data_IF_519013510819
#
_entry.id   IF_519013510819
#
_cell.length_a   1.000
_cell.length_b   1.000
_cell.length_c   1.000
_cell.angle_alpha   90.00
_cell.angle_beta   90.00
_cell.angle_gamma   90.00
#
_symmetry.space_group_name_H-M   'P 1'
#
loop_
_entity.id
_entity.type
_entity.pdbx_description
1 polymer ?
#
# COMPACT_ATOMS: atom_id res chain seq x y z
N UNK A 1 63.12 -17.22 -9.31
CA UNK A 1 61.37 -17.24 -8.87
C UNK A 1 61.13 -16.74 -7.66
N UNK A 2 61.22 -15.68 -6.73
CA UNK A 2 61.16 -15.22 -5.61
C UNK A 2 59.80 -15.76 -5.02
N UNK A 3 59.89 -16.57 -3.94
CA UNK A 3 58.99 -16.83 -3.17
C UNK A 3 57.84 -16.04 -2.02
N UNK A 4 56.97 -15.89 -2.00
CA UNK A 4 56.43 -14.68 -1.08
C UNK A 4 56.96 -14.99 0.35
N UNK A 5 56.92 -14.35 1.18
CA UNK A 5 57.65 -14.82 2.61
C UNK A 5 56.49 -15.23 3.26
N UNK A 6 55.25 -15.25 3.26
CA UNK A 6 54.28 -16.07 3.88
C UNK A 6 53.43 -17.56 3.30
N UNK A 7 53.72 -18.67 3.32
CA UNK A 7 53.35 -19.59 3.18
C UNK A 7 51.98 -19.61 3.79
N UNK A 8 50.83 -20.12 3.50
CA UNK A 8 49.25 -20.46 4.42
C UNK A 8 50.27 -22.02 5.01
N UNK A 9 50.52 -21.88 6.55
CA UNK A 9 51.29 -23.04 7.88
C UNK A 9 50.02 -24.07 7.52
N UNK A 10 48.42 -24.25 6.45
CA UNK A 10 48.61 -25.44 6.19
C UNK A 10 48.84 -26.39 4.95
N UNK A 11 49.91 -25.78 4.00
CA UNK A 11 50.50 -26.53 2.83
C UNK A 11 49.47 -25.96 1.45
N UNK A 12 50.21 -26.35 0.79
CA UNK A 12 49.26 -26.38 -0.67
C UNK A 12 48.11 -26.62 -1.53
N UNK A 13 47.72 -28.00 -0.46
CA UNK A 13 46.58 -28.18 -0.72
C UNK A 13 45.19 -27.83 0.37
N UNK A 14 45.67 -27.06 1.38
CA UNK A 14 44.41 -26.67 2.21
C UNK A 14 43.40 -26.22 2.06
N UNK A 15 42.33 -26.05 2.00
CA UNK A 15 41.06 -25.84 1.94
C UNK A 15 41.02 -25.31 3.18
N UNK A 16 40.67 -23.88 2.88
CA UNK A 16 40.72 -22.87 3.68
C UNK A 16 39.25 -22.76 3.91
N UNK A 17 38.54 -22.46 5.11
CA UNK A 17 37.12 -22.47 5.17
C UNK A 17 36.99 -20.91 5.59
N UNK A 18 36.06 -20.18 5.18
CA UNK A 18 35.81 -18.43 5.28
C UNK A 18 35.46 -18.42 6.58
N UNK A 19 36.43 -17.87 7.54
CA UNK A 19 35.79 -17.36 8.77
C UNK A 19 35.11 -16.12 9.05
N UNK A 20 34.24 -15.92 8.08
CA UNK A 20 33.56 -14.37 8.25
C UNK A 20 32.67 -14.52 9.47
N UNK A 21 32.56 -13.69 10.14
CA UNK A 21 31.60 -13.13 11.25
C UNK A 21 31.35 -12.21 11.54
N UNK A 22 29.66 -11.80 12.12
CA UNK A 22 29.48 -10.98 12.15
C UNK A 22 29.46 -9.67 12.67
N UNK A 23 30.34 -8.54 12.23
CA UNK A 23 30.64 -7.68 12.32
C UNK A 23 29.74 -6.00 13.29
N UNK A 24 28.35 -6.63 13.18
CA UNK A 24 27.29 -5.38 13.10
C UNK A 24 26.15 -5.68 11.58
N UNK A 25 24.92 -5.02 12.13
CA UNK A 25 24.11 -5.10 11.60
C UNK A 25 23.06 -3.30 11.93
N UNK A 26 22.71 -2.86 10.64
CA UNK A 26 21.68 -1.68 10.37
C UNK A 26 20.52 -2.36 10.35
N UNK A 27 19.43 -1.99 10.93
CA UNK A 27 17.74 -1.61 11.01
C UNK A 27 17.47 -0.63 10.28
N UNK A 28 16.53 -0.47 9.27
CA UNK A 28 16.41 0.89 8.22
C UNK A 28 14.58 0.01 8.35
N UNK A 29 13.65 1.40 8.18
CA UNK A 29 12.77 1.85 8.04
C UNK A 29 12.52 2.49 7.04
N UNK A 30 11.02 2.43 6.31
CA UNK A 30 10.68 3.42 5.30
C UNK A 30 11.06 4.81 5.99
N UNK A 31 10.72 5.16 7.38
CA UNK A 31 11.13 6.30 7.78
C UNK A 31 12.24 6.82 8.01
N UNK A 32 13.57 5.38 7.80
CA UNK A 32 14.89 6.30 7.33
C UNK A 32 15.50 6.37 5.93
N UNK A 33 14.28 6.08 4.96
CA UNK A 33 14.72 6.34 3.85
C UNK A 33 15.77 7.43 3.28
N UNK A 34 15.34 8.71 4.21
CA UNK A 34 16.41 10.13 4.08
C UNK A 34 17.99 9.95 4.61
N UNK A 35 18.03 8.81 5.76
CA UNK A 35 18.95 8.60 6.50
C UNK A 35 20.22 8.37 5.81
N UNK A 36 21.56 8.96 5.57
CA UNK A 36 22.98 8.89 5.15
C UNK A 36 23.99 7.60 5.64
N UNK A 37 23.29 7.95 7.26
CA UNK A 37 24.63 7.35 8.43
C UNK A 37 23.81 6.10 9.30
N UNK A 38 24.41 5.28 9.13
CA UNK A 38 23.64 4.21 10.30
C UNK A 38 24.72 3.61 10.96
N UNK A 39 24.33 3.94 12.97
CA UNK A 39 25.04 3.08 13.62
C UNK A 39 24.85 1.47 13.83
N UNK A 40 26.03 0.84 13.82
CA UNK A 40 26.07 -0.77 13.78
C UNK A 40 25.71 -1.16 15.13
N UNK A 41 24.29 -2.25 15.50
CA UNK A 41 23.97 -2.80 16.48
C UNK A 41 25.07 -4.15 16.71
N UNK A 42 25.34 -4.43 17.56
CA UNK A 42 26.26 -5.44 18.32
C UNK A 42 27.38 -5.51 17.71
N UNK A 43 27.82 -4.03 17.61
CA UNK A 43 29.99 -4.12 17.14
C UNK A 43 30.21 -4.83 18.60
N UNK A 44 31.33 -5.67 18.27
CA UNK A 44 32.68 -6.18 18.54
C UNK A 44 33.22 -5.18 19.52
N UNK A 45 33.52 -5.25 20.90
CA UNK A 45 34.21 -4.34 21.54
C UNK A 45 35.46 -4.00 21.09
N UNK A 46 36.59 -5.02 19.73
CA UNK A 46 37.36 -4.36 19.06
C UNK A 46 37.16 -4.70 17.76
N UNK A 47 36.00 -4.21 17.31
CA UNK A 47 35.82 -4.53 15.75
C UNK A 47 36.68 -3.24 15.16
N UNK A 48 37.48 -3.61 14.05
CA UNK A 48 37.91 -2.78 13.20
C UNK A 48 37.42 -1.66 12.50
N UNK A 49 35.85 -1.95 12.53
CA UNK A 49 34.55 -0.70 12.20
C UNK A 49 34.48 0.59 12.80
N UNK A 50 34.71 1.45 12.31
CA UNK A 50 34.46 2.42 13.08
C UNK A 50 33.00 2.64 13.88
N UNK A 51 32.07 1.38 13.39
CA UNK A 51 30.61 1.21 14.15
C UNK A 51 29.08 2.21 13.63
N UNK A 52 29.50 2.90 12.09
CA UNK A 52 28.56 3.53 11.05
C UNK A 52 28.90 3.03 10.06
N UNK A 53 27.94 2.72 9.40
CA UNK A 53 27.73 2.95 7.64
C UNK A 53 27.08 3.77 7.07
N UNK A 54 27.60 4.45 5.66
CA UNK A 54 26.99 5.61 5.19
C UNK A 54 26.31 5.00 4.26
N UNK A 55 25.40 5.18 3.96
CA UNK A 55 24.69 4.46 2.46
C UNK A 55 23.85 5.29 2.07
N UNK A 56 23.49 5.25 1.44
CA UNK A 56 22.42 5.88 0.28
C UNK A 56 21.24 4.78 -0.18
N UNK A 57 19.80 4.97 0.00
CA UNK A 57 18.76 4.35 0.05
C UNK A 57 17.81 4.89 -0.85
N UNK A 58 17.75 4.30 -2.19
CA UNK A 58 17.06 4.33 -3.13
C UNK A 58 15.54 3.40 -2.79
N UNK A 59 14.51 3.70 -2.63
CA UNK A 59 13.19 3.38 -2.85
C UNK A 59 12.08 3.61 -3.85
N UNK A 60 11.60 2.70 -4.13
CA UNK A 60 10.69 2.89 -5.31
C UNK A 60 9.42 2.26 -4.98
N UNK A 61 8.23 2.75 -4.88
CA UNK A 61 6.84 2.25 -4.68
C UNK A 61 6.33 1.44 -5.88
N UNK A 62 6.37 0.28 -5.63
CA UNK A 62 6.36 -0.85 -6.23
C UNK A 62 5.16 -1.45 -5.61
N UNK A 63 3.58 -0.28 -5.98
CA UNK A 63 2.28 -1.17 -5.33
C UNK A 63 2.17 -2.30 -5.67
N UNK A 64 2.30 -3.19 -5.42
CA UNK A 64 2.15 -4.91 -5.95
C UNK A 64 0.61 -4.96 -5.89
N UNK A 65 -0.10 -4.15 -5.45
CA UNK A 65 -1.44 -4.74 -5.12
C UNK A 65 -2.23 -4.36 -5.78
N UNK A 66 -2.71 -5.77 -6.68
CA UNK A 66 -3.72 -6.19 -7.86
C UNK A 66 -4.13 -6.90 -7.36
N UNK A 67 -5.55 -6.48 -7.38
CA UNK A 67 -6.92 -7.29 -7.11
C UNK A 67 -7.85 -7.05 -7.35
N UNK A 68 -8.34 -8.72 -8.86
CA UNK A 68 -9.81 -8.73 -9.34
C UNK A 68 -11.08 -9.25 -8.87
N UNK A 69 -12.49 -8.98 -9.03
CA UNK A 69 -13.57 -9.76 -8.58
C UNK A 69 -15.02 -8.56 -8.33
N UNK A 70 -15.82 -8.94 -8.45
CA UNK A 70 -17.30 -8.56 -8.10
C UNK A 70 -17.19 -7.83 -7.19
N UNK A 71 -17.89 -6.40 -7.21
CA UNK A 71 -18.06 -5.45 -5.64
C UNK A 71 -19.80 -5.08 -6.24
N UNK A 72 -20.67 -5.65 -5.22
CA UNK A 72 -21.70 -4.43 -5.40
C UNK A 72 -21.43 -3.29 -4.76
N UNK A 73 -21.39 -2.13 -5.47
CA UNK A 73 -21.47 -0.61 -5.68
C UNK A 73 -22.82 -0.01 -4.87
N UNK A 74 -22.96 1.07 -4.22
CA UNK A 74 -23.76 1.99 -3.80
C UNK A 74 -24.27 3.04 -4.71
N UNK A 75 -24.92 3.53 -5.21
CA UNK A 75 -25.06 4.78 -6.32
C UNK A 75 -26.46 5.28 -5.71
N UNK A 76 -26.34 6.67 -5.70
CA UNK A 76 -27.47 7.71 -5.91
C UNK A 76 -28.22 7.92 -6.97
N UNK A 77 -29.45 7.22 -7.60
CA UNK A 77 -29.51 7.28 -8.26
C UNK A 77 -31.33 8.90 -8.70
N UNK A 78 -30.86 9.99 -8.36
CA UNK A 78 -32.32 10.99 -8.39
C UNK A 78 -32.67 10.88 -6.93
N UNK A 79 -32.35 10.90 -6.03
CA UNK A 79 -31.85 10.56 -4.77
C UNK A 79 -32.52 9.47 -3.92
N UNK A 80 -32.23 8.56 -4.77
CA UNK A 80 -33.10 6.92 -4.59
C UNK A 80 -31.59 6.31 -4.73
N UNK A 81 -31.39 5.47 -3.79
CA UNK A 81 -30.11 4.11 -3.14
C UNK A 81 -30.63 3.03 -4.28
N UNK A 82 -29.57 2.95 -5.46
CA UNK A 82 -29.03 1.60 -6.40
C UNK A 82 -28.20 1.13 -5.77
N UNK A 83 -27.78 -0.70 -5.86
CA UNK A 83 -26.86 -1.11 -6.07
C UNK A 83 -26.92 -1.75 -7.30
N UNK A 84 -25.79 -1.60 -8.27
CA UNK A 84 -25.12 -2.17 -9.23
C UNK A 84 -23.76 -2.85 -9.03
N UNK A 85 -23.68 -4.59 -9.41
CA UNK A 85 -22.39 -5.69 -9.15
C UNK A 85 -21.78 -5.22 -10.57
N UNK A 86 -20.41 -4.60 -10.31
CA UNK A 86 -19.50 -4.31 -10.68
C UNK A 86 -18.33 -5.25 -11.14
N UNK A 87 -17.74 -5.16 -11.82
CA UNK A 87 -16.30 -5.98 -12.00
C UNK A 87 -15.51 -5.00 -11.67
N UNK A 88 -14.57 -5.19 -10.34
CA UNK A 88 -13.79 -3.95 -10.04
C UNK A 88 -12.13 -4.81 -10.15
N UNK A 89 -11.49 -3.67 -10.47
CA UNK A 89 -9.74 -3.44 -10.74
C UNK A 89 -9.11 -2.55 -9.29
N UNK A 90 -8.69 -3.25 -8.38
CA UNK A 90 -7.66 -2.32 -7.65
C UNK A 90 -6.37 -2.62 -8.23
N UNK A 91 -5.69 -1.81 -8.47
CA UNK A 91 -4.23 -1.45 -9.09
C UNK A 91 -3.47 -0.57 -8.34
N UNK A 92 -2.36 -0.30 -8.09
CA UNK A 92 -1.67 0.15 -7.21
C UNK A 92 -3.10 1.40 -6.42
N UNK A 93 -2.80 2.74 -7.07
CA UNK A 93 -3.63 3.52 -6.57
C UNK A 93 -5.22 4.11 -6.44
N UNK A 94 -5.77 2.74 -7.49
CA UNK A 94 -6.93 3.06 -8.27
C UNK A 94 -7.89 1.57 -8.17
N UNK A 95 -9.27 2.12 -7.49
CA UNK A 95 -10.14 1.07 -8.59
C UNK A 95 -11.04 1.56 -9.21
N UNK A 96 -10.63 0.63 -10.51
CA UNK A 96 -11.96 0.82 -11.65
C UNK A 96 -12.54 -0.44 -12.02
N UNK A 97 -13.64 0.08 -12.70
CA UNK A 97 -14.73 -1.02 -12.54
C UNK A 97 -15.84 -0.81 -13.92
N UNK A 98 -15.92 -2.17 -14.28
CA UNK A 98 -16.74 -2.30 -15.53
C UNK A 98 -18.20 -2.78 -14.60
N UNK A 99 -18.79 -3.38 -16.51
CA UNK A 99 -20.19 -3.86 -16.17
C UNK A 99 -19.85 -5.47 -15.44
N UNK A 100 -18.52 -5.85 -16.84
CA UNK A 100 -18.23 -7.58 -16.85
C UNK A 100 -16.85 -7.53 -17.13
N UNK A 101 -16.40 -8.56 -16.66
CA UNK A 101 -15.09 -9.24 -16.17
C UNK A 101 -14.50 -8.76 -17.71
N UNK A 102 -14.95 -9.25 -19.06
CA UNK A 102 -14.77 -9.32 -20.30
C UNK A 102 -14.68 -7.90 -21.11
N UNK A 103 -14.94 -6.89 -20.29
CA UNK A 103 -15.16 -5.68 -20.54
C UNK A 103 -13.89 -5.02 -20.11
N UNK A 104 -13.07 -5.38 -19.01
CA UNK A 104 -11.56 -4.86 -18.49
C UNK A 104 -10.75 -4.56 -19.99
N UNK A 105 -10.17 -5.72 -20.44
CA UNK A 105 -9.53 -5.72 -21.52
C UNK A 105 -9.99 -4.97 -22.83
N UNK A 106 -11.32 -4.54 -22.76
CA UNK A 106 -11.91 -3.88 -24.31
C UNK A 106 -12.20 -2.77 -24.09
N UNK A 107 -12.81 -1.94 -23.25
CA UNK A 107 -13.15 -1.02 -23.22
C UNK A 107 -12.63 0.06 -21.72
N UNK A 108 -12.97 1.55 -21.65
CA UNK A 108 -12.52 2.11 -20.46
C UNK A 108 -13.46 2.11 -19.58
N UNK A 109 -13.04 1.89 -18.41
CA UNK A 109 -13.89 1.74 -16.72
C UNK A 109 -15.26 2.61 -17.08
N UNK A 110 -15.83 2.37 -16.32
CA UNK A 110 -17.15 3.08 -16.67
C UNK A 110 -16.61 4.03 -15.43
N UNK A 111 -16.11 4.06 -14.29
CA UNK A 111 -15.35 5.54 -13.71
C UNK A 111 -14.08 4.58 -12.75
N UNK A 112 -13.28 5.51 -12.37
CA UNK A 112 -11.83 5.22 -11.30
C UNK A 112 -12.21 6.22 -10.30
N UNK A 113 -12.54 5.19 -8.97
CA UNK A 113 -12.02 5.62 -7.63
C UNK A 113 -10.03 5.83 -7.56
N UNK A 114 -9.66 7.19 -7.29
CA UNK A 114 -8.47 7.56 -6.83
C UNK A 114 -8.57 7.27 -5.42
N UNK A 115 -7.70 6.17 -4.92
CA UNK A 115 -7.51 6.18 -3.57
C UNK A 115 -6.31 7.04 -3.09
N UNK A 116 -5.69 8.17 -3.45
CA UNK A 116 -5.24 9.27 -3.16
C UNK A 116 -5.92 10.27 -2.08
N UNK A 117 -6.79 10.45 -2.69
CA UNK A 117 -7.27 11.53 -1.59
C UNK A 117 -8.28 10.68 -0.41
N UNK A 118 -8.18 9.21 -0.31
CA UNK A 118 -8.73 8.36 0.63
C UNK A 118 -8.81 8.87 2.16
N UNK A 119 -9.68 9.42 3.06
CA UNK A 119 -9.63 9.53 4.51
C UNK A 119 -9.83 8.28 5.12
N UNK A 120 -9.93 7.16 4.88
CA UNK A 120 -10.43 6.20 5.37
C UNK A 120 -9.43 5.80 5.67
N UNK A 121 -9.21 5.57 7.35
CA UNK A 121 -7.78 5.36 8.24
C UNK A 121 -7.42 3.86 7.69
N UNK A 122 -8.67 3.05 7.85
CA UNK A 122 -8.64 1.51 8.14
C UNK A 122 -9.90 0.88 7.32
N UNK A 123 -10.03 0.88 6.29
CA UNK A 123 -10.76 -0.37 5.89
C UNK A 123 -11.55 -1.31 6.22
N UNK A 124 -12.50 -1.54 6.41
CA UNK A 124 -13.19 -2.75 7.26
C UNK A 124 -14.62 -2.88 7.21
N UNK A 125 -15.83 -3.99 8.32
CA UNK A 125 -16.85 -3.98 7.62
C UNK A 125 -17.25 -2.51 8.44
N UNK A 126 -18.68 -1.92 7.37
CA UNK A 126 -19.31 -0.70 7.39
C UNK A 126 -20.40 -0.70 8.97
N UNK A 127 -20.27 0.16 9.69
CA UNK A 127 -21.70 -0.36 10.94
C UNK A 127 -22.73 -0.20 9.89
N UNK A 128 -23.62 -1.00 10.98
CA UNK A 128 -25.06 -1.28 10.71
C UNK A 128 -25.85 -0.05 10.56
N UNK A 129 -25.46 0.64 11.30
CA UNK A 129 -25.85 2.49 12.08
C UNK A 129 -26.15 3.31 9.78
N UNK A 130 -24.87 2.78 9.13
CA UNK A 130 -24.35 3.40 8.08
C UNK A 130 -25.28 2.67 6.70
N UNK A 131 -25.20 1.52 6.89
CA UNK A 131 -25.43 0.03 5.78
C UNK A 131 -26.38 -1.18 6.27
N UNK A 132 -27.52 -1.54 6.01
CA UNK A 132 -28.23 -2.80 6.34
C UNK A 132 -27.36 -3.76 5.57
N UNK A 133 -26.71 -3.30 4.58
CA UNK A 133 -26.43 -4.56 3.30
C UNK A 133 -25.43 -5.21 3.73
N UNK A 134 -25.33 -6.61 3.98
CA UNK A 134 -23.83 -7.90 4.29
C UNK A 134 -22.66 -7.34 3.36
N UNK A 135 -21.80 -7.44 4.51
CA UNK A 135 -20.23 -7.21 3.82
C UNK A 135 -20.07 -6.67 3.16
N UNK A 136 -20.63 -5.41 3.67
CA UNK A 136 -20.27 -3.56 3.12
C UNK A 136 -19.11 -3.51 3.50
N UNK A 137 -18.02 -2.82 3.32
CA UNK A 137 -17.31 -2.01 3.27
C UNK A 137 -17.88 -0.57 2.92
N UNK A 138 -16.62 0.47 3.62
CA UNK A 138 -17.00 2.02 3.31
C UNK A 138 -15.66 2.33 2.84
N UNK A 139 -15.63 3.20 1.79
CA UNK A 139 -14.03 3.81 1.47
C UNK A 139 -14.82 5.51 1.15
N UNK A 140 -13.93 6.64 2.36
CA UNK A 140 -14.43 7.83 1.88
C UNK A 140 -12.99 8.85 1.13
N UNK A 141 -13.48 9.39 0.24
CA UNK A 141 -12.54 10.43 -0.23
C UNK A 141 -12.88 11.92 0.32
N UNK A 142 -11.84 12.86 0.50
CA UNK A 142 -12.26 14.13 0.30
C UNK A 142 -11.65 14.63 -0.66
N UNK A 143 -12.72 16.39 -1.44
CA UNK A 143 -11.63 16.78 -1.66
C UNK A 143 -12.57 18.31 -1.92
N UNK A 144 -11.66 19.17 -2.43
CA UNK A 144 -12.17 20.58 -2.38
C UNK A 144 -13.59 20.59 -2.63
N UNK A 145 -14.47 21.28 -2.13
CA UNK A 145 -15.77 21.32 -2.52
C UNK A 145 -16.13 22.35 -3.41
N UNK A 146 -16.80 21.69 -4.66
CA UNK A 146 -17.16 22.08 -5.89
C UNK A 146 -18.34 22.71 -6.12
N UNK A 147 -18.27 24.17 -6.73
CA UNK A 147 -20.22 25.23 -7.19
C UNK A 147 -21.60 23.95 -6.59
N UNK A 148 -21.22 22.98 -7.49
CA UNK A 148 -22.23 22.20 -8.22
C UNK A 148 -22.80 20.80 -7.45
N UNK A 149 -21.41 20.76 -6.16
CA UNK A 149 -21.79 19.75 -5.06
C UNK A 149 -23.07 20.11 -4.31
N UNK A 150 -23.60 19.32 -4.01
CA UNK A 150 -24.75 19.00 -3.08
C UNK A 150 -24.91 17.93 -2.28
N UNK A 151 -25.48 17.97 -1.31
CA UNK A 151 -25.81 16.40 -0.60
C UNK A 151 -26.32 15.67 -0.90
N UNK A 152 -26.62 14.23 -0.99
CA UNK A 152 -26.54 13.20 -1.56
C UNK A 152 -26.65 11.64 -1.21
N UNK A 153 -26.90 10.20 -1.26
CA UNK A 153 -26.48 9.29 -0.32
C UNK A 153 -25.48 9.54 -0.28
N UNK A 154 -24.34 9.92 -1.47
CA UNK A 154 -23.43 9.34 -1.23
C UNK A 154 -22.10 10.66 -1.10
N UNK A 155 -22.59 11.94 -1.06
CA UNK A 155 -22.07 12.70 -1.17
C UNK A 155 -22.58 13.53 -0.25
N UNK A 156 -21.36 14.32 0.81
CA UNK A 156 -21.61 15.57 1.91
C UNK A 156 -20.81 16.13 2.00
N UNK A 157 -21.46 17.88 1.69
CA UNK A 157 -20.35 18.77 2.05
C UNK A 157 -20.33 19.34 3.25
N UNK A 158 -19.39 20.12 3.80
CA UNK A 158 -18.74 20.37 4.82
C UNK A 158 -17.61 21.35 4.72
N UNK A 159 -18.28 22.34 4.36
CA UNK A 159 -17.82 23.75 4.27
C UNK A 159 -16.97 24.15 3.10
N UNK A 160 -15.26 23.75 3.04
CA UNK A 160 -14.61 23.98 1.75
C UNK A 160 -14.06 22.84 1.45
N UNK A 161 -14.74 21.82 1.83
CA UNK A 161 -14.83 19.91 1.62
C UNK A 161 -15.86 19.38 0.95
N UNK A 162 -15.48 18.33 0.37
CA UNK A 162 -16.63 17.53 -0.41
C UNK A 162 -16.07 15.95 -0.02
N UNK A 163 -16.80 15.42 1.02
CA UNK A 163 -16.65 13.99 1.02
C UNK A 163 -17.40 12.90 0.42
N UNK A 164 -17.13 12.25 -0.01
CA UNK A 164 -17.42 11.22 -1.72
C UNK A 164 -17.32 9.65 -0.33
N UNK A 165 -18.99 9.07 -0.26
CA UNK A 165 -18.78 7.91 0.04
C UNK A 165 -18.66 6.96 -0.61
N UNK A 166 -17.87 5.58 -0.75
CA UNK A 166 -18.14 4.30 -1.42
C UNK A 166 -18.45 3.28 -0.96
N UNK A 167 -19.74 2.93 -0.86
CA UNK A 167 -20.50 1.64 -0.06
C UNK A 167 -20.16 0.56 -0.79
N UNK A 168 -19.24 -0.39 -0.73
CA UNK A 168 -18.99 -1.65 -1.37
C UNK A 168 -18.95 -3.15 -0.82
N UNK A 169 -20.18 -3.70 -1.16
CA UNK A 169 -20.50 -5.41 -0.58
C UNK A 169 -20.06 -6.29 -1.83
N UNK A 170 -19.58 -6.96 -1.04
CA UNK A 170 -19.32 -8.47 -1.73
C UNK A 170 -20.00 -9.04 -1.46
N UNK A 171 -19.86 -10.76 -2.56
CA UNK A 171 -20.92 -11.58 -2.02
C UNK A 171 -20.73 -12.41 -0.89
N UNK A 172 -19.18 -12.79 -0.62
CA UNK A 172 -19.35 -13.23 0.56
C UNK A 172 -18.30 -12.41 1.49
N UNK A 173 -18.50 -12.95 2.93
CA UNK A 173 -18.08 -12.52 4.13
C UNK A 173 -16.26 -12.45 3.76
N UNK A 174 -15.74 -13.52 3.10
CA UNK A 174 -14.70 -14.03 3.30
C UNK A 174 -14.47 -13.00 1.78
N UNK A 175 -14.48 -13.12 0.62
CA UNK A 175 -14.54 -12.33 -0.35
C UNK A 175 -14.16 -10.48 0.50
N UNK A 176 -14.98 -9.66 1.42
CA UNK A 176 -15.00 -8.76 2.07
C UNK A 176 -13.69 -8.36 2.75
N UNK A 177 -13.62 -9.50 3.51
CA UNK A 177 -12.07 -9.50 4.38
C UNK A 177 -10.78 -9.48 3.26
N UNK A 178 -10.81 -10.08 2.19
CA UNK A 178 -9.90 -10.42 1.41
C UNK A 178 -9.41 -8.89 0.70
N UNK A 179 -10.86 -7.98 0.03
CA UNK A 179 -11.02 -6.76 -0.16
C UNK A 179 -10.30 -5.81 0.87
N UNK A 180 -11.10 -5.58 2.36
CA UNK A 180 -10.34 -5.10 2.75
C UNK A 180 -8.92 -4.89 2.89
N UNK A 181 -8.67 -6.68 3.38
CA UNK A 181 -6.98 -6.10 3.40
C UNK A 181 -5.75 -6.05 2.10
N UNK A 182 -7.04 -5.59 0.91
CA UNK A 182 -5.93 -5.37 -0.42
C UNK A 182 -5.90 -3.53 -0.30
N UNK A 183 -6.99 -3.06 -0.22
CA UNK A 183 -7.52 -2.04 0.16
C UNK A 183 -5.85 -1.23 1.06
N UNK A 184 -6.28 -1.92 2.44
CA UNK A 184 -5.39 -1.33 3.43
C UNK A 184 -4.04 -1.51 3.12
N UNK A 185 -3.99 -2.65 2.40
CA UNK A 185 -2.17 -2.44 1.61
C UNK A 185 -2.04 -1.47 1.10
N UNK A 186 -2.93 -1.30 -0.07
CA UNK A 186 -3.12 -0.16 -1.61
C UNK A 186 -3.17 0.89 -0.18
N UNK A 187 -3.81 1.31 0.80
CA UNK A 187 -3.55 3.07 1.24
C UNK A 187 -2.34 2.64 2.03
N UNK A 188 -1.54 2.09 2.99
CA UNK A 188 -0.50 2.11 3.75
C UNK A 188 0.33 2.57 2.44
N UNK A 189 1.20 1.55 1.33
CA UNK A 189 1.90 1.84 0.49
C UNK A 189 1.35 3.35 0.32
N UNK A 190 0.38 3.78 -0.23
CA UNK A 190 -0.09 5.37 -0.38
C UNK A 190 0.71 6.13 0.47
N UNK A 191 0.27 5.87 1.83
CA UNK A 191 0.58 6.78 3.08
C UNK A 191 1.99 6.63 3.20
N UNK A 192 2.65 5.50 3.08
CA UNK A 192 4.27 5.21 3.57
C UNK A 192 5.01 6.12 2.74
N UNK A 193 4.67 6.49 1.29
CA UNK A 193 4.78 7.56 0.38
C UNK A 193 4.85 9.05 0.33
N UNK A 194 3.28 9.41 0.47
CA UNK A 194 2.57 10.89 0.04
C UNK A 194 3.18 11.74 1.22
N UNK A 195 3.87 11.09 2.15
CA UNK A 195 4.40 12.10 3.66
C UNK A 195 5.93 12.44 2.70
N UNK A 196 6.38 12.12 1.52
CA UNK A 196 7.72 12.75 0.67
C UNK A 196 8.07 13.39 0.24
N UNK A 197 6.98 14.41 0.59
CA UNK A 197 6.71 15.70 -0.08
C UNK A 197 6.11 17.06 0.93
N UNK A 198 6.62 16.34 2.50
CA UNK A 198 6.58 17.91 2.73
C UNK A 198 7.46 18.39 4.01
#
# INVERSE_FOLDING_TARGET
>A
MVMPIKESPAGPQAVRTSSFELMGYAVFSVQAVNKKVFTLNNTPVMSPLEGSVEMRICCELAVSVEHHGFLTMFEDVSGFGAWHRRWCLLKGDSLSYWKYPDDEKKTAPIDTIDLKNCVTKQVGPVSRDICARLHTLLLERERPAQPQDKDTLVMVCKGEKTIIRHLLSADTKEERIEWCNKFNAALTALRMWGNSHQ
#
